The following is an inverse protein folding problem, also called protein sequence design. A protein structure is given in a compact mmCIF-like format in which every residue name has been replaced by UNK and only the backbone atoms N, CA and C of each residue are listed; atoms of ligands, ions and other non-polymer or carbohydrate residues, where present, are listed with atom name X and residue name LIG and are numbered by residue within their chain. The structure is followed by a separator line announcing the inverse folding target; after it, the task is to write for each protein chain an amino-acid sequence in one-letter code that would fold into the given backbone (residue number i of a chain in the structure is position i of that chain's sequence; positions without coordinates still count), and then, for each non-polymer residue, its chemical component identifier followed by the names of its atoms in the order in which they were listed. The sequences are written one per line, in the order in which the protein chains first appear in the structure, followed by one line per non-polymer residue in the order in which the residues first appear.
data_IF_930329207757
#
_entry.id   IF_930329207757
#
_cell.length_a   1.000
_cell.length_b   1.000
_cell.length_c   1.000
_cell.angle_alpha   90.00
_cell.angle_beta   90.00
_cell.angle_gamma   90.00
#
_symmetry.space_group_name_H-M   'P 1'
#
loop_
_entity.id
_entity.type
_entity.pdbx_description
1 polymer ?
#
# COMPACT_ATOMS: atom_id res chain seq x y z
N UNK A 1 16.94 33.47 17.76
CA UNK A 1 16.81 32.24 18.25
C UNK A 1 14.84 32.14 17.00
N UNK A 2 15.71 31.29 15.59
CA UNK A 2 14.67 30.84 14.95
C UNK A 2 14.21 29.52 15.51
N UNK A 3 12.87 29.64 16.22
CA UNK A 3 12.03 28.54 16.30
C UNK A 3 11.75 27.89 14.53
N UNK A 4 12.45 27.09 14.61
CA UNK A 4 12.13 25.81 13.12
C UNK A 4 10.50 25.61 13.11
N UNK A 5 10.14 25.48 12.21
CA UNK A 5 8.47 24.73 11.78
C UNK A 5 8.65 24.02 12.00
N UNK A 6 7.76 22.93 12.85
CA UNK A 6 8.01 21.65 13.52
C UNK A 6 7.18 20.11 12.19
N UNK A 7 6.64 21.35 11.77
CA UNK A 7 5.97 20.95 10.43
C UNK A 7 6.70 19.54 9.63
N UNK A 8 8.15 20.30 8.78
CA UNK A 8 8.84 20.04 7.99
C UNK A 8 9.81 18.74 8.05
N UNK A 9 10.05 18.13 9.72
CA UNK A 9 10.83 17.39 10.08
C UNK A 9 10.17 16.37 10.10
N UNK A 10 8.47 16.77 10.15
CA UNK A 10 7.91 15.16 10.70
C UNK A 10 7.61 14.72 9.46
N UNK A 11 7.77 14.77 8.20
CA UNK A 11 7.61 14.48 7.12
C UNK A 11 8.84 13.55 6.65
N UNK A 12 9.92 14.22 6.82
CA UNK A 12 11.31 13.81 6.56
C UNK A 12 11.77 12.11 7.55
N UNK A 13 10.75 12.32 8.52
CA UNK A 13 11.00 10.58 9.58
C UNK A 13 10.03 9.75 9.25
N UNK A 14 9.16 9.99 8.33
CA UNK A 14 7.66 9.25 8.35
C UNK A 14 8.68 8.65 7.22
N UNK A 15 8.84 8.85 6.60
CA UNK A 15 9.34 8.11 4.75
C UNK A 15 10.63 7.39 4.85
N UNK A 16 11.09 6.13 4.24
CA UNK A 16 11.68 5.61 4.56
C UNK A 16 12.45 4.72 3.46
N UNK A 17 13.34 4.11 2.79
CA UNK A 17 13.60 3.19 2.06
C UNK A 17 13.85 2.14 2.85
N UNK A 18 13.30 0.95 2.04
CA UNK A 18 13.03 -0.30 2.50
C UNK A 18 13.93 -1.46 1.35
N UNK A 19 13.77 -2.43 1.94
CA UNK A 19 14.43 -3.35 1.04
C UNK A 19 13.99 -3.89 -0.04
N UNK A 20 12.47 -3.90 -0.48
CA UNK A 20 11.79 -4.32 -1.42
C UNK A 20 12.06 -3.44 -2.75
N UNK A 21 12.44 -2.48 -2.57
CA UNK A 21 12.58 -1.64 -3.80
C UNK A 21 13.34 0.09 -3.39
N UNK A 22 15.15 -0.83 -2.87
CA UNK A 22 16.11 -0.24 -2.60
C UNK A 22 16.24 1.73 -2.82
N UNK A 23 16.41 2.73 -2.21
CA UNK A 23 16.49 4.29 -2.53
C UNK A 23 14.91 4.42 -3.37
N UNK A 24 14.38 4.02 -2.80
CA UNK A 24 12.95 4.51 -3.41
C UNK A 24 11.93 5.13 -1.97
N UNK A 25 11.46 5.98 -1.78
CA UNK A 25 10.99 6.47 -0.49
C UNK A 25 9.34 5.79 -0.56
N UNK A 26 8.85 5.41 0.71
CA UNK A 26 7.85 4.55 0.86
C UNK A 26 7.16 5.56 2.41
N UNK A 27 6.38 5.48 2.27
CA UNK A 27 5.00 6.00 3.46
C UNK A 27 4.10 4.75 4.11
N UNK A 28 4.61 4.24 5.13
CA UNK A 28 3.78 3.44 5.62
C UNK A 28 2.29 4.16 6.61
N UNK A 29 1.38 3.65 6.37
CA UNK A 29 0.44 4.76 7.12
C UNK A 29 0.27 5.90 7.36
N UNK A 30 0.23 6.75 5.83
CA UNK A 30 0.14 7.92 5.90
C UNK A 30 -1.73 8.36 6.10
N UNK A 31 -1.89 9.53 6.85
CA UNK A 31 -2.95 9.46 7.54
C UNK A 31 -4.35 9.68 6.50
N UNK A 32 -3.95 10.43 5.60
CA UNK A 32 -4.50 10.73 4.28
C UNK A 32 -4.57 9.38 3.28
N UNK A 33 -4.01 8.68 3.15
CA UNK A 33 -3.76 7.43 2.73
C UNK A 33 -5.05 6.31 3.24
N UNK A 34 -5.20 6.51 4.67
CA UNK A 34 -5.83 5.44 5.53
C UNK A 34 -7.11 6.16 5.90
N UNK A 35 -7.45 7.28 5.40
CA UNK A 35 -8.45 7.56 5.43
C UNK A 35 -9.29 7.30 3.91
N UNK A 36 -8.59 6.97 2.98
CA UNK A 36 -8.83 6.64 1.75
C UNK A 36 -8.91 4.94 2.11
N UNK A 37 -8.53 4.26 2.60
CA UNK A 37 -8.51 3.08 3.08
C UNK A 37 -9.71 2.65 3.95
N UNK A 38 -10.48 3.51 4.91
CA UNK A 38 -11.37 3.16 5.01
C UNK A 38 -12.83 4.05 3.64
N UNK A 39 -12.57 4.73 3.39
CA UNK A 39 -13.29 5.34 2.56
C UNK A 39 -13.62 4.46 0.81
N UNK A 40 -13.03 3.42 0.86
CA UNK A 40 -12.68 2.59 -0.59
C UNK A 40 -13.28 1.27 -0.02
N UNK A 41 -13.36 1.22 1.56
CA UNK A 41 -13.59 -0.15 1.85
C UNK A 41 -15.07 -0.97 1.80
N UNK A 42 -16.20 0.18 1.48
CA UNK A 42 -17.58 -0.63 1.40
C UNK A 42 -17.54 -0.95 -0.27
N UNK A 43 -16.96 -0.08 -1.12
CA UNK A 43 -16.75 -0.73 -2.51
C UNK A 43 -15.82 -1.93 -2.89
N UNK A 44 -14.71 -2.08 -2.02
CA UNK A 44 -14.35 -3.73 -1.73
C UNK A 44 -14.88 -4.89 -1.64
N UNK A 45 -15.42 -4.23 -0.24
CA UNK A 45 -16.40 -5.22 -0.02
C UNK A 45 -17.55 -5.76 -0.95
N UNK A 46 -18.31 -4.56 -1.75
CA UNK A 46 -19.29 -4.78 -2.77
C UNK A 46 -18.30 -5.86 -3.93
N UNK A 47 -17.08 -5.18 -4.19
CA UNK A 47 -16.28 -6.27 -5.14
C UNK A 47 -16.07 -7.45 -5.20
N UNK A 48 -15.25 -7.06 -3.39
CA UNK A 48 -14.66 -8.77 -3.43
C UNK A 48 -15.76 -9.87 -3.10
N UNK A 49 -17.02 -9.64 -2.67
CA UNK A 49 -18.26 -10.08 -2.16
C UNK A 49 -17.92 -10.83 -0.54
N UNK A 50 -16.78 -9.96 -0.07
CA UNK A 50 -16.30 -10.51 1.98
C UNK A 50 -16.53 -9.31 2.36
N UNK A 51 -16.58 -9.64 3.27
CA UNK A 51 -16.17 -8.49 4.79
C UNK A 51 -14.95 -8.03 5.22
N UNK A 52 -14.60 -6.73 5.16
CA UNK A 52 -13.32 -6.84 5.16
C UNK A 52 -12.46 -6.25 6.59
N UNK A 53 -11.68 -6.17 7.09
CA UNK A 53 -11.36 -5.65 8.31
C UNK A 53 -9.42 -4.62 7.85
N UNK A 54 -9.82 -3.40 7.57
CA UNK A 54 -8.78 -2.33 7.22
C UNK A 54 -7.27 -2.62 7.61
N UNK A 55 -6.52 -3.03 7.67
CA UNK A 55 -5.26 -2.90 7.96
C UNK A 55 -4.37 -1.64 8.26
N UNK A 56 -3.46 -1.50 6.87
CA UNK A 56 -2.73 -0.17 6.83
C UNK A 56 -2.66 0.20 5.28
N UNK A 57 -2.21 1.29 5.06
CA UNK A 57 -1.68 1.87 3.53
C UNK A 57 -0.54 2.01 3.58
N UNK A 58 -0.03 1.99 2.09
CA UNK A 58 1.34 1.98 1.97
C UNK A 58 1.57 2.81 0.39
N UNK A 59 2.10 4.07 0.64
CA UNK A 59 2.73 4.61 -0.33
C UNK A 59 3.74 4.65 -0.99
N UNK A 60 4.14 4.98 -2.35
CA UNK A 60 5.47 4.88 -3.04
C UNK A 60 5.82 5.67 -4.07
N UNK A 61 6.82 6.41 -4.18
CA UNK A 61 6.62 7.38 -5.15
C UNK A 61 8.04 6.39 -6.00
N UNK A 62 8.24 5.97 -6.87
CA UNK A 62 8.76 5.16 -7.52
C UNK A 62 9.94 6.05 -8.78
N UNK A 63 10.55 5.73 -9.18
CA UNK A 63 11.90 6.30 -10.13
C UNK A 63 12.40 5.51 -10.99
N UNK A 64 12.46 6.18 -12.01
CA UNK A 64 13.17 5.56 -13.28
C UNK A 64 14.24 4.89 -12.84
N UNK A 65 14.31 3.21 -13.17
CA UNK A 65 14.87 1.98 -13.07
C UNK A 65 14.57 0.99 -12.06
N UNK A 66 13.74 1.72 -10.97
CA UNK A 66 12.95 0.96 -9.76
C UNK A 66 12.51 -0.23 -10.59
N UNK A 67 12.35 -1.61 -9.47
CA UNK A 67 11.79 -2.71 -9.92
C UNK A 67 11.22 -3.41 -8.87
N UNK A 68 9.82 -3.80 -9.07
CA UNK A 68 9.69 -4.51 -7.68
C UNK A 68 9.07 -6.16 -7.99
N UNK A 69 10.46 -6.61 -7.68
CA UNK A 69 10.27 -8.05 -7.87
C UNK A 69 9.59 -9.02 -7.53
N UNK A 70 9.26 -9.91 -8.30
CA UNK A 70 8.22 -11.19 -8.43
C UNK A 70 7.74 -11.84 -6.49
N UNK A 71 7.16 -12.08 -6.02
CA UNK A 71 7.04 -11.62 -4.66
C UNK A 71 5.24 -12.11 -4.51
N UNK A 72 4.79 -12.23 -3.60
CA UNK A 72 3.79 -12.50 -2.43
C UNK A 72 3.67 -11.97 -1.19
N UNK A 73 2.87 -11.10 -0.63
CA UNK A 73 2.70 -10.02 0.22
C UNK A 73 2.51 -11.06 1.60
N UNK A 74 3.03 -10.22 2.71
CA UNK A 74 2.86 -10.95 3.76
C UNK A 74 1.30 -11.18 4.56
N UNK A 75 1.03 -12.47 5.38
CA UNK A 75 -0.42 -12.37 5.59
C UNK A 75 -1.06 -11.20 6.11
N UNK A 76 -0.89 -9.81 6.17
CA UNK A 76 -1.81 -8.97 6.99
C UNK A 76 -2.44 -8.45 5.67
N UNK A 77 -1.93 -8.60 4.28
CA UNK A 77 -2.16 -8.09 2.99
C UNK A 77 -2.45 -9.12 2.22
N UNK A 78 -3.81 -10.32 2.70
CA UNK A 78 -4.54 -10.90 2.20
C UNK A 78 -5.18 -10.22 0.63
N UNK A 79 -6.00 -9.62 1.15
CA UNK A 79 -6.52 -8.68 -0.06
C UNK A 79 -5.88 -7.48 -0.11
N UNK A 80 -5.50 -7.20 -1.40
CA UNK A 80 -4.34 -5.94 -1.33
C UNK A 80 -4.83 -5.20 -2.90
N UNK A 81 -4.54 -3.62 -2.66
CA UNK A 81 -5.21 -3.23 -3.87
C UNK A 81 -4.01 -2.33 -4.11
N UNK A 82 -3.56 -1.93 -5.54
CA UNK A 82 -2.67 -0.99 -5.73
C UNK A 82 -3.80 -0.04 -6.43
N UNK A 83 -3.73 1.32 -6.33
CA UNK A 83 -3.87 2.60 -6.67
C UNK A 83 -2.92 3.51 -7.50
N UNK A 84 -3.30 3.72 -8.78
CA UNK A 84 -2.44 4.84 -9.72
C UNK A 84 -2.69 6.39 -9.27
N UNK A 85 -2.28 7.03 -8.15
CA UNK A 85 -2.49 8.31 -7.96
C UNK A 85 -1.75 9.74 -8.64
N UNK A 86 -1.04 9.20 -9.49
CA UNK A 86 0.18 9.59 -10.53
C UNK A 86 1.15 9.52 -11.08
N UNK A 87 1.74 10.36 -11.84
CA UNK A 87 2.97 10.14 -12.76
C UNK A 87 2.66 9.82 -14.04
N UNK A 88 3.79 8.89 -14.29
CA UNK A 88 3.84 7.60 -15.74
C UNK A 88 2.63 6.34 -14.96
N UNK A 89 2.59 5.59 -16.61
CA UNK A 89 1.78 4.39 -16.34
C UNK A 89 2.72 3.31 -15.96
N UNK A 90 2.66 2.06 -14.88
CA UNK A 90 3.57 1.59 -14.86
C UNK A 90 2.71 -0.05 -14.90
N UNK A 91 3.15 -0.64 -15.43
CA UNK A 91 2.63 -2.40 -16.15
C UNK A 91 2.59 -3.04 -14.37
N UNK A 92 1.64 -3.34 -14.28
CA UNK A 92 1.84 -4.55 -13.20
C UNK A 92 1.01 -5.77 -13.29
N UNK A 93 1.83 -6.69 -12.87
CA UNK A 93 1.86 -8.13 -13.57
C UNK A 93 1.48 -9.15 -12.25
N UNK A 94 0.81 -9.82 -12.36
CA UNK A 94 -0.15 -11.08 -11.73
C UNK A 94 -0.05 -12.28 -12.31
N UNK A 95 0.69 -13.64 -11.38
CA UNK A 95 0.78 -15.01 -12.29
C UNK A 95 -0.76 -15.46 -12.85
N UNK A 96 -0.55 -16.25 -14.13
CA UNK A 96 0.61 -16.92 -14.64
C UNK A 96 0.96 -15.73 -15.01
N UNK A 97 0.77 -15.11 -16.17
CA UNK A 97 1.31 -13.69 -17.28
C UNK A 97 0.16 -12.45 -17.20
N UNK A 98 -0.49 -12.16 -16.69
CA UNK A 98 -1.73 -11.56 -16.80
C UNK A 98 -0.57 -9.82 -16.40
N UNK A 99 -0.60 -8.87 -17.61
CA UNK A 99 -0.50 -7.57 -17.82
C UNK A 99 -1.28 -6.54 -17.77
N UNK A 100 -1.59 -5.66 -16.48
CA UNK A 100 -2.14 -4.88 -16.42
C UNK A 100 -1.66 -3.81 -16.56
N UNK A 101 -2.81 -2.78 -16.71
CA UNK A 101 -2.02 -1.15 -17.01
C UNK A 101 -3.06 -0.43 -16.72
N UNK A 102 -3.01 0.79 -15.51
CA UNK A 102 -3.76 1.22 -14.62
C UNK A 102 -3.42 2.31 -15.21
N UNK A 103 -4.31 3.61 -15.28
CA UNK A 103 -4.90 5.07 -15.32
C UNK A 103 -4.71 5.80 -14.23
N UNK A 104 -4.18 6.93 -14.32
CA UNK A 104 -4.42 7.22 -13.04
C UNK A 104 -5.88 7.51 -12.43
N UNK A 105 -6.18 6.88 -10.68
CA UNK A 105 -7.51 6.92 -10.24
C UNK A 105 -7.48 5.39 -10.71
N UNK A 106 -7.55 4.61 -11.31
CA UNK A 106 -7.56 3.36 -11.64
C UNK A 106 -7.02 2.41 -10.18
N UNK A 107 -7.64 1.67 -9.95
CA UNK A 107 -7.29 0.51 -8.47
C UNK A 107 -7.42 -1.00 -8.78
N UNK A 108 -6.79 -2.10 -8.59
CA UNK A 108 -6.85 -3.47 -9.06
C UNK A 108 -6.77 -3.84 -7.70
N UNK A 109 -7.84 -4.52 -7.39
CA UNK A 109 -7.54 -5.39 -6.10
C UNK A 109 -7.31 -6.76 -6.47
N UNK A 110 -6.32 -7.61 -5.31
CA UNK A 110 -5.99 -8.88 -5.81
C UNK A 110 -5.42 -9.73 -4.21
N UNK A 111 -5.74 -10.86 -4.39
CA UNK A 111 -4.74 -11.27 -3.22
C UNK A 111 -3.55 -11.64 -3.02
N UNK A 112 -2.95 -10.78 -2.41
CA UNK A 112 -1.70 -10.43 -2.09
C UNK A 112 -1.04 -11.96 -1.69
N UNK A 113 -1.49 -12.45 -0.97
CA UNK A 113 -0.52 -13.83 -0.43
C UNK A 113 -0.83 -14.91 -1.02
N UNK A 114 -1.78 -14.54 -1.63
CA UNK A 114 -2.29 -16.40 -2.89
C UNK A 114 -1.43 -15.91 -4.17
N UNK A 115 -1.70 -14.67 -4.86
CA UNK A 115 -1.06 -14.74 -6.15
C UNK A 115 0.83 -13.94 -6.62
N UNK A 116 1.43 -14.44 -6.97
CA UNK A 116 2.55 -13.92 -7.06
C UNK A 116 2.29 -12.70 -8.08
N UNK A 117 2.93 -11.36 -7.48
CA UNK A 117 2.87 -10.08 -8.63
C UNK A 117 3.92 -9.57 -8.39
N UNK A 118 4.40 -8.45 -9.30
CA UNK A 118 5.80 -7.76 -9.67
C UNK A 118 5.32 -6.71 -10.57
N UNK A 119 6.40 -5.63 -11.07
CA UNK A 119 6.57 -5.19 -11.98
C UNK A 119 7.79 -4.81 -12.14
N UNK A 120 8.05 -4.65 -13.65
CA UNK A 120 9.25 -4.96 -14.55
C UNK A 120 10.16 -3.78 -14.44
N UNK A 121 11.36 -3.48 -14.74
CA UNK A 121 11.91 -2.31 -14.68
C UNK A 121 11.31 -0.68 -15.04
N UNK A 122 11.38 0.06 -14.23
CA UNK A 122 10.15 1.52 -14.90
C UNK A 122 10.99 2.12 -15.40
N UNK A 123 10.75 2.24 -16.77
CA UNK A 123 11.46 3.43 -17.99
C UNK A 123 11.14 4.74 -17.50
N UNK A 124 9.77 5.21 -16.88
CA UNK A 124 9.19 6.38 -16.90
C UNK A 124 10.15 7.18 -16.02
N UNK A 125 9.63 8.41 -15.74
CA UNK A 125 10.56 9.52 -14.29
C UNK A 125 9.90 8.91 -13.08
N UNK A 126 8.68 9.39 -12.73
CA UNK A 126 8.11 8.81 -11.56
C UNK A 126 6.59 8.52 -11.72
N UNK A 127 6.37 7.27 -10.66
CA UNK A 127 4.86 6.68 -10.76
C UNK A 127 4.49 6.59 -9.03
N UNK A 128 3.40 7.02 -9.06
CA UNK A 128 2.63 7.54 -7.35
C UNK A 128 2.18 6.51 -7.21
N UNK A 129 1.94 5.32 -6.40
CA UNK A 129 1.21 3.79 -6.41
C UNK A 129 0.53 4.35 -4.23
N UNK A 130 -0.61 3.70 -4.16
CA UNK A 130 -0.91 3.90 -2.73
C UNK A 130 -1.58 2.07 -2.90
N UNK A 131 -0.97 1.31 -1.99
CA UNK A 131 -1.43 0.10 -1.67
C UNK A 131 -2.60 0.50 -0.64
N UNK A 132 -3.31 -0.46 -0.70
CA UNK A 132 -4.18 -0.46 0.50
C UNK A 132 -4.63 -1.95 1.18
N UNK A 133 -4.42 -2.17 2.51
CA UNK A 133 -4.41 -3.89 2.51
C UNK A 133 -5.74 -4.08 3.54
N UNK A 134 -6.31 -4.97 3.35
CA UNK A 134 -7.11 -5.59 4.06
C UNK A 134 -6.70 -7.38 4.43
N UNK A 135 -7.64 -7.60 5.50
CA UNK A 135 -8.18 -8.95 5.42
C UNK A 135 -9.28 -9.76 5.54
N UNK A 136 -9.63 -10.65 5.36
CA UNK A 136 -11.35 -11.19 5.21
C UNK A 136 -11.61 -11.17 6.43
N UNK A 137 -12.80 -10.63 6.69
CA UNK A 137 -12.85 -10.56 8.40
C UNK A 137 -13.98 -12.01 8.91
N UNK A 138 -14.05 -12.92 7.81
CA UNK A 138 -14.89 -14.47 8.17
C UNK A 138 -14.02 -15.33 8.75
N UNK A 139 -12.59 -14.38 8.53
CA UNK A 139 -11.16 -15.58 8.72
C UNK A 139 -10.74 -15.81 10.67
N UNK A 140 -10.46 -16.83 11.01
CA UNK A 140 -10.46 -16.57 12.59
C UNK A 140 -9.07 -15.05 12.73
N UNK A 141 -8.88 -15.04 13.86
CA UNK A 141 -8.24 -13.32 14.52
C UNK A 141 -8.21 -12.50 13.26
N UNK A 142 -8.60 -12.38 12.26
CA UNK A 142 -9.02 -11.42 11.59
C UNK A 142 -9.17 -9.81 12.47
N UNK A 143 -9.90 -9.62 13.59
CA UNK A 143 -9.86 -8.36 14.25
C UNK A 143 -9.04 -7.97 14.91
N UNK A 144 -7.90 -8.89 15.05
CA UNK A 144 -6.63 -8.96 15.83
C UNK A 144 -5.57 -8.18 14.64
N UNK A 145 -5.75 -8.12 13.77
CA UNK A 145 -4.80 -6.91 12.40
C UNK A 145 -5.32 -6.24 12.28
N UNK A 146 -6.99 -5.36 12.55
CA UNK A 146 -7.17 -3.97 12.64
C UNK A 146 -6.16 -3.28 12.89
N UNK A 147 -5.87 -1.83 11.63
CA UNK A 147 -4.73 -1.24 11.45
C UNK A 147 -3.37 -1.60 11.59
N UNK A 148 -3.39 -3.10 11.16
CA UNK A 148 -1.67 -3.71 11.21
C UNK A 148 -1.79 -3.68 12.93
N UNK A 149 -2.85 -4.17 13.51
CA UNK A 149 -2.46 -4.58 15.12
C UNK A 149 -1.86 -3.18 15.89
N UNK A 150 -2.02 -1.43 15.82
CA UNK A 150 -2.03 -0.55 16.17
C UNK A 150 -3.37 -0.08 16.76
N UNK A 151 -3.32 0.44 17.44
CA UNK A 151 -4.46 1.28 18.45
C UNK A 151 -5.67 1.92 17.51
N UNK A 152 -5.01 2.93 16.28
CA UNK A 152 -5.95 3.70 15.66
C UNK A 152 -4.60 4.00 14.17
N UNK A 153 -5.62 4.24 13.16
CA UNK A 153 -4.94 4.62 12.18
C UNK A 153 -4.12 6.15 11.81
N UNK A 154 -3.32 6.18 11.40
CA UNK A 154 -2.25 7.04 11.10
C UNK A 154 -0.89 7.24 11.79
N UNK A 155 -0.86 6.14 12.49
CA UNK A 155 0.41 5.57 13.66
C UNK A 155 1.46 4.83 12.76
N UNK A 156 2.21 5.24 13.07
CA UNK A 156 3.80 4.16 12.86
C UNK A 156 3.17 3.00 13.18
N UNK A 157 4.44 2.00 12.72
CA UNK A 157 4.59 0.73 12.76
C UNK A 157 5.01 0.47 14.05
N UNK A 158 5.57 1.02 14.89
CA UNK A 158 6.25 0.55 16.02
C UNK A 158 5.26 0.97 17.10
N UNK A 159 4.25 1.44 17.09
CA UNK A 159 2.94 1.64 18.06
C UNK A 159 2.16 0.19 17.72
N UNK A 160 2.62 -0.88 17.05
CA UNK A 160 1.91 -1.75 17.06
C UNK A 160 1.65 -2.74 18.51
N UNK A 161 0.58 -3.66 18.73
CA UNK A 161 0.68 -4.34 19.94
C UNK A 161 1.17 -3.53 21.17
N UNK A 162 0.10 -1.91 21.36
CA UNK A 162 0.45 -1.48 22.65
C UNK A 162 -0.85 -1.73 23.36
#
# INVERSE_FOLDING_TARGET
MMRRLVGSEMCIRDSWTDRQVPNTYSHYADIAMEILLEKVQPVMEEKSGVKLVPNYSYARIYKKGDVLERHQDRPSCEISTTLHLGGEPWAFHLEPDLKIDLGIGDMLMYRGCEIEHWRDSFEGETCVQVFLHYNDASKPNAIDTIYDSRPFLGLPHFYRNL
#
